data_IF_052213153418
#
_entry.id   IF_052213153418
#
_cell.length_a   1.000
_cell.length_b   1.000
_cell.length_c   1.000
_cell.angle_alpha   90.00
_cell.angle_beta   90.00
_cell.angle_gamma   90.00
#
_symmetry.space_group_name_H-M   'P 1'
#
loop_
_entity.id
_entity.type
_entity.pdbx_description
1 polymer ?
#
# COMPACT_ATOMS: atom_id res chain seq x y z
N UNK A 1 15.04 2.03 1.94
CA UNK A 1 14.60 3.34 2.58
C UNK A 1 14.38 4.19 1.61
N UNK A 2 12.39 4.67 2.01
CA UNK A 2 11.68 4.85 0.59
C UNK A 2 12.22 6.56 0.34
N UNK A 3 12.61 6.73 -0.73
CA UNK A 3 12.82 8.38 -1.06
C UNK A 3 12.08 9.54 0.21
N UNK A 4 12.80 10.47 0.01
CA UNK A 4 12.42 11.82 0.45
C UNK A 4 11.74 12.45 -0.73
N UNK A 5 12.06 12.31 -1.67
CA UNK A 5 11.57 12.35 -2.96
C UNK A 5 10.22 11.75 -3.91
N UNK A 6 9.79 11.49 -3.17
CA UNK A 6 8.11 10.89 -3.32
C UNK A 6 6.96 12.25 -3.74
N UNK A 7 6.85 12.82 -2.63
CA UNK A 7 6.45 13.97 -2.67
C UNK A 7 6.69 14.85 -4.02
N UNK A 8 7.74 14.68 -4.32
CA UNK A 8 8.44 15.67 -5.33
C UNK A 8 8.00 15.25 -6.47
N UNK A 9 8.19 13.92 -7.18
CA UNK A 9 8.06 13.15 -7.63
C UNK A 9 5.89 13.58 -8.70
N UNK A 10 5.32 13.21 -7.17
CA UNK A 10 3.78 13.63 -7.29
C UNK A 10 3.26 14.58 -7.45
N UNK A 11 4.12 16.11 -7.60
CA UNK A 11 3.74 17.58 -7.34
C UNK A 11 4.46 17.38 -9.08
N UNK A 12 5.52 16.85 -9.51
CA UNK A 12 5.44 16.61 -11.02
C UNK A 12 4.18 16.13 -11.98
N UNK A 13 4.40 15.24 -11.16
CA UNK A 13 2.97 14.23 -11.80
C UNK A 13 2.14 15.17 -11.98
N UNK A 14 1.79 15.97 -10.91
CA UNK A 14 0.38 16.71 -11.21
C UNK A 14 0.77 18.24 -12.24
N UNK A 15 2.09 18.63 -12.42
CA UNK A 15 2.53 19.39 -13.66
C UNK A 15 2.59 18.55 -15.01
N UNK A 16 2.69 17.42 -15.33
CA UNK A 16 3.02 16.58 -16.27
C UNK A 16 1.33 16.33 -16.68
N UNK A 17 0.41 16.67 -15.69
CA UNK A 17 -1.26 16.35 -16.27
C UNK A 17 -2.01 17.54 -16.69
N UNK A 18 -1.15 19.05 -16.60
CA UNK A 18 -1.47 20.47 -16.52
C UNK A 18 -2.17 20.90 -15.14
N UNK A 19 -2.27 19.94 -14.37
CA UNK A 19 -2.86 20.70 -12.92
C UNK A 19 -1.96 22.11 -12.59
N UNK A 20 -2.60 22.83 -12.02
CA UNK A 20 -1.83 24.08 -10.79
C UNK A 20 -1.60 23.25 -9.68
N UNK A 21 -0.17 23.22 -8.84
CA UNK A 21 -0.25 21.78 -8.04
C UNK A 21 -0.17 23.19 -6.50
N UNK A 22 0.02 24.64 -6.79
CA UNK A 22 -0.88 25.47 -5.51
C UNK A 22 -1.73 26.13 -5.23
N UNK A 23 -2.78 25.47 -6.25
CA UNK A 23 -4.11 25.58 -5.93
C UNK A 23 -4.51 24.58 -4.57
N UNK A 24 -5.88 25.62 -3.73
CA UNK A 24 -6.24 25.26 -2.43
C UNK A 24 -6.46 23.52 -2.38
N UNK A 25 -6.62 23.14 -2.90
CA UNK A 25 -7.11 21.42 -2.85
C UNK A 25 -6.13 20.46 -3.43
N UNK A 26 -5.01 21.32 -3.98
CA UNK A 26 -4.06 20.26 -4.06
C UNK A 26 -2.28 20.75 -3.39
N UNK A 27 -2.22 21.67 -2.97
CA UNK A 27 -1.33 21.78 -2.24
C UNK A 27 -0.74 21.08 -1.45
N UNK A 28 -1.39 20.12 -0.68
CA UNK A 28 -1.19 18.57 0.26
C UNK A 28 -1.46 17.71 -0.63
N UNK A 29 -1.80 17.35 -2.09
CA UNK A 29 -1.62 16.33 -2.81
C UNK A 29 -0.85 15.49 -2.53
N UNK A 30 0.43 16.26 -3.26
CA UNK A 30 1.85 15.06 -3.14
C UNK A 30 1.46 14.72 -1.91
N UNK A 31 2.32 15.26 -0.28
CA UNK A 31 2.33 14.54 0.50
C UNK A 31 1.65 13.79 0.84
N UNK A 32 0.14 13.79 0.78
CA UNK A 32 -1.24 12.40 0.51
C UNK A 32 -0.72 11.49 -0.13
N UNK A 33 -0.22 11.76 -1.39
CA UNK A 33 -0.73 10.55 -2.28
C UNK A 33 0.69 9.80 -2.07
N UNK A 34 2.53 10.34 -1.86
CA UNK A 34 2.86 9.52 -1.38
C UNK A 34 2.84 8.87 0.01
N UNK A 35 2.31 9.29 0.84
CA UNK A 35 2.04 8.97 2.27
C UNK A 35 1.02 7.44 1.91
N UNK A 36 -0.14 7.58 0.54
CA UNK A 36 -0.59 7.06 0.35
C UNK A 36 0.17 5.60 -0.46
N UNK A 37 1.11 5.82 -1.37
CA UNK A 37 1.63 4.86 -1.79
C UNK A 37 2.46 3.89 -1.17
N UNK A 38 3.42 4.58 0.35
CA UNK A 38 4.16 3.93 1.36
C UNK A 38 3.61 2.81 1.95
N UNK A 39 1.94 3.13 2.08
CA UNK A 39 1.17 2.50 2.96
C UNK A 39 0.78 1.31 1.78
N UNK A 40 0.35 1.43 0.56
CA UNK A 40 -0.06 0.66 -0.08
C UNK A 40 1.44 0.07 -0.42
N UNK A 41 2.09 0.11 -0.27
CA UNK A 41 3.67 -0.92 -0.70
C UNK A 41 4.49 -1.07 1.04
N UNK A 42 3.55 -0.94 2.48
CA UNK A 42 4.32 -1.02 3.21
C UNK A 42 4.53 -3.08 3.54
N UNK A 43 3.85 -3.83 2.80
CA UNK A 43 4.33 -5.00 3.48
C UNK A 43 5.75 -5.23 2.62
N UNK A 44 6.16 -4.25 2.13
CA UNK A 44 7.65 -4.77 1.65
C UNK A 44 8.77 -4.79 2.73
N UNK A 45 8.02 -3.98 3.60
CA UNK A 45 9.10 -3.91 5.03
C UNK A 45 8.39 -5.00 6.03
N UNK A 46 7.60 -5.93 6.12
CA UNK A 46 7.13 -7.04 7.06
C UNK A 46 7.96 -7.96 7.23
N UNK A 47 8.27 -8.35 8.37
CA UNK A 47 8.57 -10.11 8.41
C UNK A 47 7.56 -11.11 8.91
N UNK A 48 7.51 -12.19 8.21
CA UNK A 48 6.22 -12.96 8.41
C UNK A 48 6.68 -13.53 9.77
N UNK A 49 7.23 -14.02 10.57
CA UNK A 49 7.67 -13.90 11.68
C UNK A 49 7.10 -13.06 12.63
N UNK A 50 7.39 -11.88 12.30
CA UNK A 50 7.06 -10.58 13.31
C UNK A 50 5.25 -10.88 12.93
N UNK A 51 4.96 -11.05 11.81
CA UNK A 51 3.15 -11.05 11.50
C UNK A 51 2.72 -12.27 12.63
N UNK A 52 3.19 -13.35 12.21
CA UNK A 52 2.82 -14.70 13.13
C UNK A 52 2.85 -14.71 14.30
N UNK A 53 4.09 -14.19 14.77
CA UNK A 53 4.48 -13.73 16.27
C UNK A 53 3.94 -14.67 17.15
N UNK A 54 4.33 -16.11 16.89
CA UNK A 54 4.48 -17.18 17.52
C UNK A 54 3.05 -17.79 17.83
N UNK A 55 1.97 -17.27 16.80
CA UNK A 55 0.89 -17.64 17.03
C UNK A 55 0.56 -19.37 16.40
N UNK A 56 1.36 -19.94 17.51
CA UNK A 56 1.34 -21.63 16.55
C UNK A 56 0.61 -22.60 17.58
N UNK A 57 -0.19 -23.18 17.62
CA UNK A 57 -0.97 -24.58 18.37
C UNK A 57 -0.82 -25.47 18.07
N UNK A 58 -0.17 -26.85 18.97
CA UNK A 58 -0.48 -28.20 18.69
C UNK A 58 -2.30 -28.14 18.66
N UNK A 59 -2.71 -28.93 17.42
CA UNK A 59 -4.07 -29.35 17.15
C UNK A 59 -4.27 -31.22 16.90
N UNK A 60 -5.17 -31.80 17.44
CA UNK A 60 -5.01 -33.18 17.07
C UNK A 60 -6.16 -33.26 15.82
N UNK A 61 -6.80 -32.28 15.50
CA UNK A 61 -7.65 -31.94 14.23
C UNK A 61 -6.92 -32.48 12.97
N UNK A 62 -7.53 -33.19 12.62
CA UNK A 62 -6.81 -34.17 10.73
C UNK A 62 -7.61 -33.56 10.01
N UNK A 63 -8.98 -32.73 10.11
CA UNK A 63 -9.74 -32.26 9.13
C UNK A 63 -9.46 -31.05 8.70
N UNK A 64 -9.96 -30.62 7.49
CA UNK A 64 -9.90 -29.50 6.60
C UNK A 64 -10.35 -27.89 7.16
N UNK A 65 -9.54 -26.80 7.74
CA UNK A 65 -9.73 -25.83 8.25
C UNK A 65 -9.49 -24.73 6.95
N UNK A 66 -10.64 -24.15 6.56
CA UNK A 66 -11.26 -23.11 5.64
C UNK A 66 -11.26 -21.81 6.60
N UNK A 67 -10.36 -20.71 5.64
CA UNK A 67 -10.59 -19.17 6.26
C UNK A 67 -10.74 -19.01 4.87
N UNK A 68 -12.24 -18.37 4.60
CA UNK A 68 -12.75 -17.78 3.33
C UNK A 68 -12.82 -15.94 3.43
N UNK A 69 -13.74 -15.63 2.34
CA UNK A 69 -13.94 -14.35 2.27
C UNK A 69 -13.28 -13.38 2.63
N UNK A 70 -11.61 -12.96 2.89
CA UNK A 70 -10.56 -12.24 3.30
C UNK A 70 -10.80 -10.94 2.47
N UNK A 71 -10.73 -10.22 2.54
CA UNK A 71 -10.40 -9.01 1.65
C UNK A 71 -9.38 -8.48 1.37
N UNK A 72 -9.44 -8.38 0.26
CA UNK A 72 -7.42 -8.13 -0.47
C UNK A 72 -8.03 -6.64 -0.84
N UNK A 73 -6.95 -5.90 -0.64
CA UNK A 73 -6.12 -4.55 -1.44
C UNK A 73 -5.08 -4.91 -1.61
N UNK A 74 -4.62 -4.90 -3.07
CA UNK A 74 -3.59 -4.61 -3.47
C UNK A 74 -3.21 -3.84 -4.89
N UNK A 75 -2.06 -3.71 -5.46
CA UNK A 75 -1.63 -2.70 -6.13
C UNK A 75 -1.37 -3.66 -7.34
N UNK A 76 -1.73 -3.48 -8.95
CA UNK A 76 -1.39 -3.52 -9.97
C UNK A 76 -0.11 -3.24 -10.64
N UNK A 77 1.35 -3.98 -10.44
CA UNK A 77 2.26 -3.49 -11.34
C UNK A 77 2.68 -2.73 -12.34
N UNK A 78 1.64 -3.22 -13.10
CA UNK A 78 1.71 -2.83 -14.88
C UNK A 78 1.60 -1.71 -14.76
N UNK A 79 0.41 -0.93 -14.00
CA UNK A 79 -0.41 0.40 -14.23
C UNK A 79 -0.39 1.11 -13.03
N UNK A 80 -0.37 0.51 -11.76
CA UNK A 80 -0.22 1.37 -10.86
C UNK A 80 -1.39 1.29 -9.98
N UNK A 81 -2.94 0.65 -10.73
CA UNK A 81 -4.13 0.81 -10.04
C UNK A 81 -4.45 -0.10 -9.55
N UNK A 82 -5.14 -0.14 -8.22
CA UNK A 82 -5.33 -0.68 -7.29
C UNK A 82 -6.60 -2.34 -7.73
N UNK A 83 -6.45 -3.16 -7.59
CA UNK A 83 -7.17 -4.74 -7.48
C UNK A 83 -7.85 -4.99 -6.49
N UNK A 84 -8.86 -5.29 -6.12
CA UNK A 84 -9.61 -5.32 -4.80
C UNK A 84 -10.82 -6.40 -5.51
N UNK A 85 -10.46 -7.60 -4.07
CA UNK A 85 -11.51 -8.80 -3.68
C UNK A 85 -10.66 -10.33 -3.06
#
# INVERSE_FOLDING_TARGET
>A
MMSSSLPQHYRDILLGLGENPDREGLLDTPKRAAKAMQYLCHGYAQSVEEIVNGALFASDNDEMVIVQNIELYSLCEHHLLPFIG
#
